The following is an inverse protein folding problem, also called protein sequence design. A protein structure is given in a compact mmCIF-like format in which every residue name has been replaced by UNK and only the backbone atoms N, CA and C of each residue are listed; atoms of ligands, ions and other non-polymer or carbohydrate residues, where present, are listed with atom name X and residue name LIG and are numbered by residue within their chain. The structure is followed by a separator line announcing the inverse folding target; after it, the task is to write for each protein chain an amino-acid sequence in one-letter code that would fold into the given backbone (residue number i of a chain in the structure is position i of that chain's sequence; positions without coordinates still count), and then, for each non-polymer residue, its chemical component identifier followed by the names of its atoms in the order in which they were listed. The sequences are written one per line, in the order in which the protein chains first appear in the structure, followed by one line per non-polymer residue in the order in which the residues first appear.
data_IF_257229568060
#
_entry.id   IF_257229568060
#
_cell.length_a   1.000
_cell.length_b   1.000
_cell.length_c   1.000
_cell.angle_alpha   90.00
_cell.angle_beta   90.00
_cell.angle_gamma   90.00
#
_symmetry.space_group_name_H-M   'P 1'
#
loop_
_entity.id
_entity.type
_entity.pdbx_description
1 polymer ?
#
# COMPACT_ATOMS: atom_id res chain seq x y z
N UNK A 1 -14.70 35.69 -5.33
CA UNK A 1 -13.57 34.76 -6.30
C UNK A 1 -13.97 33.71 -6.10
N UNK A 2 -14.93 32.73 -6.82
CA UNK A 2 -15.47 31.67 -7.06
C UNK A 2 -15.76 31.10 -5.26
N UNK A 3 -16.58 31.75 -4.56
CA UNK A 3 -17.86 31.16 -3.45
C UNK A 3 -18.35 30.15 -4.07
N UNK A 4 -18.00 28.54 -4.23
CA UNK A 4 -19.33 27.50 -4.23
C UNK A 4 -18.43 26.50 -4.22
N UNK A 5 -17.30 26.01 -4.20
CA UNK A 5 -16.93 24.56 -3.96
C UNK A 5 -17.17 24.30 -2.62
N UNK A 6 -17.45 22.86 -2.26
CA UNK A 6 -17.12 22.20 -1.03
C UNK A 6 -15.83 22.34 -0.21
N UNK A 7 -15.17 23.04 0.33
CA UNK A 7 -14.29 22.89 0.53
C UNK A 7 -13.47 21.69 1.45
N UNK A 8 -13.26 20.48 0.82
CA UNK A 8 -13.19 18.98 1.51
C UNK A 8 -11.80 19.45 1.87
N UNK A 9 -11.81 19.65 3.30
CA UNK A 9 -10.39 19.86 3.68
C UNK A 9 -9.19 18.65 3.96
N UNK A 10 -9.94 17.25 3.70
CA UNK A 10 -9.42 16.16 3.29
C UNK A 10 -8.95 15.57 2.65
N UNK A 11 -7.51 14.57 2.73
CA UNK A 11 -6.89 14.19 1.99
C UNK A 11 -7.38 12.64 2.23
N UNK A 12 -7.35 11.86 0.88
CA UNK A 12 -7.48 10.35 1.06
C UNK A 12 -6.68 9.95 0.15
N UNK A 13 -5.94 8.85 0.92
CA UNK A 13 -4.83 7.67 0.66
C UNK A 13 -4.79 6.60 1.20
N UNK A 14 -4.41 5.55 0.02
CA UNK A 14 -4.39 3.84 0.94
C UNK A 14 -3.22 3.69 1.14
N UNK A 15 -1.81 4.25 0.05
CA UNK A 15 -0.41 3.63 0.84
C UNK A 15 0.10 4.93 0.54
N UNK A 16 1.29 5.07 1.34
CA UNK A 16 2.10 6.18 1.31
C UNK A 16 3.73 5.78 0.87
N UNK A 17 4.61 6.85 0.85
CA UNK A 17 5.68 6.89 1.11
C UNK A 17 6.14 5.84 2.23
N UNK A 18 5.68 6.41 3.01
CA UNK A 18 6.10 5.45 4.54
C UNK A 18 4.62 4.21 4.48
N UNK A 19 5.01 3.29 5.06
CA UNK A 19 4.25 1.96 5.30
C UNK A 19 4.03 1.25 3.92
N UNK A 20 3.44 0.21 4.06
CA UNK A 20 3.30 -0.60 2.95
C UNK A 20 2.99 -0.07 1.63
N UNK A 21 3.33 -0.74 0.18
CA UNK A 21 3.06 -0.03 -1.17
C UNK A 21 1.30 -1.11 -1.01
N UNK A 22 0.24 -0.35 -2.31
CA UNK A 22 -0.38 -0.65 -2.67
C UNK A 22 -0.63 -2.00 -2.45
N UNK A 23 0.55 -3.06 -3.26
CA UNK A 23 0.55 -4.06 -3.73
C UNK A 23 1.01 -5.20 -2.52
N UNK A 24 1.78 -4.83 -1.61
CA UNK A 24 2.31 -5.13 -0.46
C UNK A 24 1.19 -5.38 0.70
N UNK A 25 0.06 -4.12 0.56
CA UNK A 25 -0.96 -4.53 1.88
C UNK A 25 -1.75 -5.76 1.46
N UNK A 26 -2.20 -6.16 0.36
CA UNK A 26 -2.66 -7.31 -0.11
C UNK A 26 -1.89 -8.70 -0.19
N UNK A 27 -0.52 -8.36 0.12
CA UNK A 27 0.29 -9.47 -0.16
C UNK A 27 1.25 -9.80 1.19
N UNK A 28 1.02 -9.07 2.10
CA UNK A 28 1.85 -9.12 3.33
C UNK A 28 1.08 -8.99 4.48
N UNK A 29 1.33 -9.47 5.37
CA UNK A 29 0.33 -9.90 6.93
C UNK A 29 1.25 -8.80 7.58
N UNK A 30 2.68 -9.43 7.39
CA UNK A 30 3.81 -8.74 8.75
C UNK A 30 4.69 -7.78 7.76
N UNK A 31 5.43 -6.98 8.61
CA UNK A 31 6.68 -5.70 8.01
C UNK A 31 7.93 -7.00 7.84
N UNK A 32 8.70 -7.06 6.49
CA UNK A 32 9.80 -7.96 6.36
C UNK A 32 10.94 -6.14 6.47
N UNK A 33 11.14 -5.69 7.03
CA UNK A 33 12.36 -4.69 6.97
C UNK A 33 13.37 -4.94 7.65
N UNK A 34 14.36 -6.81 7.39
CA UNK A 34 15.32 -7.06 7.73
C UNK A 34 16.48 -6.59 6.97
N UNK A 35 16.38 -5.96 5.82
CA UNK A 35 17.19 -5.27 4.87
C UNK A 35 17.41 -4.45 4.94
N UNK A 36 16.93 -3.82 6.48
CA UNK A 36 17.26 -2.54 7.22
C UNK A 36 18.24 -2.37 7.92
N UNK A 37 19.09 -3.43 8.41
CA UNK A 37 19.83 -3.31 9.26
C UNK A 37 19.56 -3.52 10.84
N UNK A 38 17.94 -3.56 11.09
CA UNK A 38 17.65 -3.12 12.52
C UNK A 38 17.09 -4.17 13.15
N UNK A 39 17.13 -5.62 12.61
CA UNK A 39 16.22 -6.74 12.61
C UNK A 39 14.90 -6.41 13.04
N UNK A 40 14.49 -5.95 11.73
CA UNK A 40 13.02 -5.90 11.55
C UNK A 40 12.55 -5.21 12.91
N UNK A 41 13.18 -4.16 13.33
CA UNK A 41 12.44 -3.43 14.61
C UNK A 41 12.13 -2.29 14.54
N UNK A 42 12.78 -1.58 13.23
CA UNK A 42 11.68 -0.26 12.62
C UNK A 42 10.81 -0.29 11.63
N UNK A 43 9.94 0.57 11.53
CA UNK A 43 8.59 0.62 10.95
C UNK A 43 7.59 0.13 12.19
N UNK A 44 5.99 0.74 11.29
CA UNK A 44 5.17 0.23 12.01
C UNK A 44 4.31 -1.03 11.89
N UNK A 45 4.23 -2.03 13.24
CA UNK A 45 3.48 -3.10 13.44
C UNK A 45 2.18 -3.11 12.59
N UNK A 46 1.25 -2.48 12.91
CA UNK A 46 -0.40 -2.28 12.60
C UNK A 46 -0.60 -2.14 11.04
N UNK A 47 -0.55 -2.72 9.76
CA UNK A 47 -0.17 -2.28 8.32
C UNK A 47 -1.73 -2.13 8.40
N UNK A 48 -2.41 -3.08 8.91
CA UNK A 48 -4.07 -3.21 8.29
C UNK A 48 -4.06 -4.25 7.44
N UNK A 49 -2.92 -4.91 6.79
CA UNK A 49 -2.60 -5.90 5.66
C UNK A 49 -3.12 -6.82 5.93
N UNK A 50 -3.21 -7.43 4.96
CA UNK A 50 -3.80 -9.25 4.99
C UNK A 50 -3.74 -9.67 3.62
N UNK A 51 -2.77 -10.65 3.23
CA UNK A 51 -1.86 -11.36 2.62
C UNK A 51 -2.58 -12.52 1.32
N UNK A 52 -4.08 -12.71 1.19
CA UNK A 52 -4.70 -13.61 0.96
C UNK A 52 -4.38 -14.94 0.76
N UNK A 53 -3.81 -15.09 2.18
CA UNK A 53 -3.82 -16.46 2.38
C UNK A 53 -2.44 -16.81 2.27
N UNK A 54 -1.65 -16.38 1.55
CA UNK A 54 0.05 -16.88 1.60
C UNK A 54 0.78 -15.47 1.72
N UNK A 55 2.08 -15.57 2.47
CA UNK A 55 3.21 -14.46 2.81
C UNK A 55 3.62 -14.10 1.54
N UNK A 56 3.81 -13.05 0.99
CA UNK A 56 4.35 -12.40 0.09
C UNK A 56 4.45 -13.11 -1.36
N UNK A 57 5.43 -13.13 -2.48
CA UNK A 57 5.45 -13.45 -3.51
C UNK A 57 4.43 -15.43 -3.77
N UNK A 58 3.37 -15.68 -4.28
CA UNK A 58 2.84 -16.68 -4.53
C UNK A 58 2.77 -17.35 -5.78
N UNK A 59 2.87 -18.81 -6.48
CA UNK A 59 2.59 -19.83 -7.72
C UNK A 59 1.32 -19.50 -7.92
N UNK A 60 0.35 -19.49 -6.69
CA UNK A 60 -0.90 -19.51 -6.51
C UNK A 60 -2.00 -18.77 -7.33
N UNK A 61 -2.49 -19.50 -8.43
CA UNK A 61 -3.12 -18.58 -9.44
C UNK A 61 -4.66 -18.13 -8.63
N UNK A 62 -5.35 -18.83 -7.71
CA UNK A 62 -6.24 -18.36 -6.78
C UNK A 62 -6.16 -17.09 -6.00
N UNK A 63 -4.95 -17.10 -5.53
CA UNK A 63 -4.65 -15.93 -4.12
C UNK A 63 -4.14 -14.98 -5.27
N UNK A 64 -3.59 -14.80 -6.56
CA UNK A 64 -2.77 -14.04 -7.49
C UNK A 64 -4.18 -12.99 -7.67
N UNK A 65 -5.26 -13.98 -8.53
CA UNK A 65 -6.83 -13.31 -8.78
C UNK A 65 -7.26 -12.60 -7.75
N UNK A 66 -6.90 -13.00 -6.56
CA UNK A 66 -7.92 -12.37 -5.31
C UNK A 66 -7.08 -11.12 -4.68
N UNK A 67 -6.10 -10.81 -5.36
CA UNK A 67 -4.93 -9.97 -4.67
C UNK A 67 -5.04 -8.92 -5.78
N UNK A 68 -5.01 -9.51 -7.09
CA UNK A 68 -5.88 -8.46 -8.25
C UNK A 68 -6.96 -7.59 -7.89
N UNK A 69 -8.04 -8.04 -7.28
CA UNK A 69 -9.41 -7.72 -7.23
C UNK A 69 -9.32 -7.09 -5.98
N UNK A 70 -8.98 -7.12 -5.05
CA UNK A 70 -8.44 -6.57 -3.80
C UNK A 70 -7.77 -4.99 -4.01
N UNK A 71 -6.59 -5.01 -4.84
CA UNK A 71 -6.28 -3.87 -5.24
C UNK A 71 -7.05 -2.85 -6.19
N UNK A 72 -7.38 -3.50 -6.90
CA UNK A 72 -8.66 -3.20 -7.66
C UNK A 72 -10.11 -2.35 -6.82
N UNK A 73 -10.45 -2.60 -5.70
CA UNK A 73 -11.45 -2.42 -4.99
C UNK A 73 -11.06 -1.09 -4.10
N UNK A 74 -9.40 -1.28 -3.74
CA UNK A 74 -9.13 -0.65 -3.11
C UNK A 74 -9.09 0.92 -3.91
N UNK A 75 -8.43 0.78 -4.80
CA UNK A 75 -7.73 2.18 -5.55
C UNK A 75 -9.78 2.64 -6.03
N UNK A 76 -10.53 1.53 -6.58
CA UNK A 76 -11.99 2.01 -6.68
C UNK A 76 -12.29 2.79 -5.53
N UNK A 77 -12.44 2.23 -4.18
CA UNK A 77 -13.11 3.14 -3.09
C UNK A 77 -11.83 4.34 -2.71
N UNK A 78 -10.80 4.40 -3.29
CA UNK A 78 -10.09 5.62 -3.25
C UNK A 78 -10.64 6.82 -4.17
N UNK A 79 -11.17 6.58 -4.94
CA UNK A 79 -11.56 7.30 -6.32
C UNK A 79 -13.22 7.33 -6.16
N UNK A 80 -14.04 6.62 -5.27
CA UNK A 80 -15.48 7.36 -5.13
C UNK A 80 -15.80 7.51 -3.85
N UNK A 81 -14.28 8.07 -3.00
CA UNK A 81 -14.59 9.29 -2.17
C UNK A 81 -14.54 10.60 -2.43
N UNK A 82 -15.46 10.94 -1.68
CA UNK A 82 -15.79 12.74 -1.19
C UNK A 82 -13.87 13.13 -0.86
N UNK A 83 -13.19 14.59 -1.48
CA UNK A 83 -12.63 14.59 -1.19
C UNK A 83 -11.10 14.93 -2.40
N UNK A 84 -9.80 15.56 -1.82
CA UNK A 84 -8.73 15.21 -2.34
C UNK A 84 -8.37 13.84 -2.54
N UNK A 85 -8.15 13.21 -3.37
CA UNK A 85 -7.12 11.72 -3.93
C UNK A 85 -6.00 12.19 -3.80
N UNK A 86 -4.99 11.29 -2.72
CA UNK A 86 -3.55 11.50 -2.90
C UNK A 86 -3.11 9.88 -3.91
N UNK A 87 -2.14 9.41 -4.42
CA UNK A 87 -2.05 8.02 -5.22
C UNK A 87 -0.13 7.98 -5.13
N UNK A 88 0.05 7.48 -4.38
CA UNK A 88 1.64 6.86 -4.59
C UNK A 88 1.61 7.13 -5.45
N UNK A 89 3.07 7.15 -6.08
CA UNK A 89 3.91 6.99 -7.12
C UNK A 89 3.92 5.60 -7.25
N UNK A 90 4.40 4.72 -8.44
CA UNK A 90 4.14 3.30 -9.04
C UNK A 90 3.04 2.40 -8.35
N UNK A 91 1.90 2.91 -7.15
CA UNK A 91 1.10 1.98 -6.84
C UNK A 91 0.27 1.71 -8.46
N UNK A 92 0.47 2.06 -8.86
CA UNK A 92 -0.65 2.30 -10.52
C UNK A 92 -0.17 0.82 -11.49
N UNK A 93 0.92 0.68 -10.87
CA UNK A 93 2.24 -0.72 -11.92
C UNK A 93 1.98 -1.23 -10.79
N UNK A 94 1.66 -1.43 -9.72
CA UNK A 94 1.57 -2.23 -8.66
C UNK A 94 2.95 -2.09 -7.93
N UNK A 95 3.85 -1.43 -8.03
CA UNK A 95 5.27 -1.06 -7.00
C UNK A 95 4.88 -1.93 -5.87
N UNK A 96 5.69 -3.03 -5.50
CA UNK A 96 5.97 -3.51 -4.57
C UNK A 96 7.52 -2.88 -3.68
N UNK A 97 7.38 -2.98 -2.20
CA UNK A 97 9.09 -2.69 -1.65
C UNK A 97 9.11 -4.49 -0.67
N UNK A 98 8.73 -5.34 -0.98
CA UNK A 98 8.46 -7.00 -0.61
C UNK A 98 7.97 -6.84 0.89
N UNK A 99 7.08 -6.35 0.95
CA UNK A 99 6.94 -6.36 2.39
C UNK A 99 7.29 -5.30 3.05
N UNK A 100 8.79 -4.68 2.99
CA UNK A 100 9.48 -3.63 3.77
C UNK A 100 8.53 -2.33 3.46
N UNK A 101 8.09 -1.97 4.92
CA UNK A 101 7.19 -0.94 5.03
C UNK A 101 7.76 0.31 5.60
N UNK A 102 9.42 0.27 5.70
CA UNK A 102 9.94 1.75 6.00
C UNK A 102 11.54 2.10 5.17
N UNK A 103 11.44 1.54 3.96
CA UNK A 103 12.18 1.33 2.46
C UNK A 103 13.23 2.58 3.09
N UNK A 104 13.79 3.61 4.26
CA UNK A 104 14.23 4.75 4.33
C UNK A 104 15.68 4.69 3.62
N UNK A 105 15.99 3.61 4.19
CA UNK A 105 18.03 3.04 3.89
C UNK A 105 18.05 2.69 2.46
N UNK A 106 17.09 2.27 1.62
CA UNK A 106 17.38 1.53 0.66
C UNK A 106 17.41 2.13 -0.89
N UNK A 107 18.62 2.69 -1.06
CA UNK A 107 18.91 2.75 -2.34
C UNK A 107 19.34 1.86 -3.53
N UNK A 108 18.04 1.67 -3.93
CA UNK A 108 17.98 0.11 -5.04
C UNK A 108 17.32 0.22 -5.61
N UNK A 109 17.54 -0.12 -6.97
CA UNK A 109 16.73 -0.20 -8.38
C UNK A 109 15.39 -1.51 -8.23
#
# INVERSE_FOLDING_TARGET
GRDGRPTTRTVNFIAAHDGMTLADIVAYERKHNEANGEQNRDGHNDNLSWNNGAEGETDDEAISLARSNDRRALLATLFASRGTIMLTAGDEFGRTQKGNNNAYAQDNA
#
